data_IF_885094386667
#
_entry.id   IF_885094386667
#
_cell.length_a   1.000
_cell.length_b   1.000
_cell.length_c   1.000
_cell.angle_alpha   90.00
_cell.angle_beta   90.00
_cell.angle_gamma   90.00
#
_symmetry.space_group_name_H-M   'P 1'
#
loop_
_entity.id
_entity.type
_entity.pdbx_description
1 polymer ?
#
# COMPACT_ATOMS: atom_id res chain seq x y z
N UNK A 1 -44.52 -4.00 -17.22
CA UNK A 1 -43.39 -3.97 -17.13
C UNK A 1 -42.51 -4.52 -15.69
N UNK A 2 -43.29 -3.51 -14.84
CA UNK A 2 -42.63 -3.24 -13.29
C UNK A 2 -42.53 -5.08 -12.66
N UNK A 3 -43.49 -5.88 -13.33
CA UNK A 3 -43.29 -7.24 -11.99
C UNK A 3 -42.86 -8.21 -12.60
N UNK A 4 -42.55 -8.09 -13.89
CA UNK A 4 -42.10 -9.53 -14.68
C UNK A 4 -40.47 -9.59 -13.96
N UNK A 5 -40.50 -11.44 -13.85
CA UNK A 5 -39.55 -11.47 -13.39
C UNK A 5 -38.37 -11.56 -14.70
N UNK A 6 -36.82 -11.49 -14.70
CA UNK A 6 -35.87 -11.09 -16.00
C UNK A 6 -36.31 -12.66 -16.72
N UNK A 7 -36.56 -13.98 -16.12
CA UNK A 7 -36.83 -15.22 -16.97
C UNK A 7 -38.26 -14.96 -18.01
N UNK A 8 -39.31 -14.46 -17.55
CA UNK A 8 -40.62 -14.47 -17.91
C UNK A 8 -40.49 -13.26 -18.86
N UNK A 9 -39.88 -12.20 -18.43
CA UNK A 9 -39.38 -11.11 -19.66
C UNK A 9 -38.94 -11.81 -20.51
N UNK A 10 -37.66 -12.33 -20.72
CA UNK A 10 -37.30 -13.12 -22.06
C UNK A 10 -37.86 -14.16 -22.68
N UNK A 11 -38.98 -14.83 -21.71
CA UNK A 11 -40.16 -15.99 -22.36
C UNK A 11 -40.63 -15.22 -23.47
N UNK A 12 -41.52 -14.11 -22.89
CA UNK A 12 -42.44 -13.13 -23.84
C UNK A 12 -41.42 -12.50 -24.85
N UNK A 13 -40.33 -11.93 -24.96
CA UNK A 13 -39.05 -11.75 -25.77
C UNK A 13 -39.50 -12.82 -27.06
N UNK A 14 -39.20 -13.97 -26.61
CA UNK A 14 -38.73 -15.01 -27.49
C UNK A 14 -40.22 -15.25 -28.01
N UNK A 15 -41.05 -15.31 -27.04
CA UNK A 15 -42.51 -16.07 -27.70
C UNK A 15 -42.68 -14.37 -29.00
N UNK A 16 -42.31 -13.27 -28.49
CA UNK A 16 -42.82 -12.41 -29.44
C UNK A 16 -42.00 -12.25 -30.49
N UNK A 17 -40.74 -12.78 -30.66
CA UNK A 17 -39.68 -12.85 -31.97
C UNK A 17 -40.09 -14.16 -32.71
N UNK A 18 -40.82 -15.41 -32.10
CA UNK A 18 -41.16 -16.72 -33.02
C UNK A 18 -42.81 -16.19 -33.57
N UNK A 19 -42.86 -15.32 -33.14
CA UNK A 19 -44.77 -15.31 -33.76
C UNK A 19 -44.74 -13.52 -34.78
N UNK A 20 -43.79 -12.86 -34.53
CA UNK A 20 -43.72 -11.66 -35.70
C UNK A 20 -43.75 -11.99 -37.06
N UNK A 21 -44.55 -11.51 -37.64
CA UNK A 21 -44.51 -11.79 -38.87
C UNK A 21 -42.89 -10.94 -39.58
N UNK A 22 -42.58 -11.32 -40.68
CA UNK A 22 -41.75 -10.65 -41.24
C UNK A 22 -40.11 -10.43 -40.74
N UNK A 23 -40.33 -11.25 -39.16
CA UNK A 23 -39.13 -11.06 -38.22
C UNK A 23 -37.37 -10.54 -39.11
N UNK A 24 -37.47 -11.02 -39.85
CA UNK A 24 -35.93 -10.60 -40.34
C UNK A 24 -35.71 -8.92 -40.80
N UNK A 25 -37.02 -8.76 -41.38
CA UNK A 25 -37.08 -7.29 -41.28
C UNK A 25 -37.37 -6.00 -40.03
N UNK A 26 -37.03 -6.79 -39.05
CA UNK A 26 -37.34 -5.67 -37.81
C UNK A 26 -36.24 -6.23 -36.85
N UNK A 27 -35.83 -5.11 -35.89
CA UNK A 27 -35.30 -5.24 -35.42
C UNK A 27 -35.35 -4.77 -34.17
N UNK A 28 -35.38 -5.74 -33.14
CA UNK A 28 -36.54 -6.03 -31.80
C UNK A 28 -35.33 -5.04 -30.66
N UNK A 29 -35.82 -4.41 -30.16
CA UNK A 29 -34.75 -3.19 -29.33
C UNK A 29 -36.07 -3.36 -27.74
N UNK A 30 -35.01 -3.76 -26.70
CA UNK A 30 -35.38 -3.92 -25.41
C UNK A 30 -34.87 -2.31 -24.75
N UNK A 31 -36.13 -2.11 -24.10
CA UNK A 31 -36.08 -0.56 -22.80
C UNK A 31 -36.39 -1.15 -21.41
N UNK A 32 -35.50 -1.56 -21.20
CA UNK A 32 -35.55 -2.02 -19.49
C UNK A 32 -35.83 -1.31 -18.67
N UNK A 33 -36.27 -0.78 -17.28
CA UNK A 33 -35.88 -0.32 -16.14
C UNK A 33 -35.26 -0.71 -15.29
N UNK A 34 -34.75 -0.69 -14.13
CA UNK A 34 -34.29 -1.42 -13.04
C UNK A 34 -35.08 -1.75 -11.67
N UNK A 35 -36.42 -1.13 -11.88
CA UNK A 35 -37.45 -1.10 -10.78
C UNK A 35 -37.18 -2.02 -9.26
N UNK A 36 -37.08 -3.32 -10.07
CA UNK A 36 -36.49 -4.52 -8.66
C UNK A 36 -34.79 -4.78 -9.10
N UNK A 37 -34.13 -4.31 -9.52
CA UNK A 37 -32.58 -4.88 -9.52
C UNK A 37 -32.01 -5.69 -10.50
N UNK A 38 -33.52 -5.84 -11.54
CA UNK A 38 -33.29 -7.12 -12.84
C UNK A 38 -32.61 -6.28 -13.89
N UNK A 39 -32.85 -5.24 -14.23
CA UNK A 39 -32.56 -4.18 -15.41
C UNK A 39 -31.70 -5.10 -16.57
N UNK A 40 -30.02 -5.51 -15.74
CA UNK A 40 -29.42 -6.12 -16.46
C UNK A 40 -29.27 -7.17 -16.79
N UNK A 41 -29.90 -8.20 -16.10
CA UNK A 41 -30.35 -9.61 -16.10
C UNK A 41 -31.44 -9.89 -17.29
N UNK A 42 -32.43 -8.70 -16.99
CA UNK A 42 -33.86 -9.24 -17.90
C UNK A 42 -33.12 -8.57 -19.44
N UNK A 43 -32.10 -7.73 -19.82
CA UNK A 43 -31.46 -7.33 -20.98
C UNK A 43 -30.81 -8.47 -21.32
N UNK A 44 -29.98 -8.95 -20.88
CA UNK A 44 -29.08 -10.57 -21.39
C UNK A 44 -30.20 -11.27 -21.35
N UNK A 45 -31.02 -11.88 -20.56
CA UNK A 45 -31.66 -13.02 -21.18
C UNK A 45 -32.34 -12.75 -22.32
N UNK A 46 -33.01 -11.16 -22.29
CA UNK A 46 -34.08 -10.75 -23.50
C UNK A 46 -33.21 -11.08 -24.85
N UNK A 47 -31.88 -10.40 -24.91
CA UNK A 47 -31.03 -10.65 -26.11
C UNK A 47 -30.37 -12.08 -26.22
N UNK A 48 -30.55 -13.01 -25.38
CA UNK A 48 -30.50 -14.71 -25.08
C UNK A 48 -31.70 -15.36 -25.94
N UNK A 49 -33.10 -14.82 -25.84
CA UNK A 49 -34.27 -14.50 -26.11
C UNK A 49 -34.25 -14.31 -27.86
N UNK A 50 -33.48 -13.29 -28.64
CA UNK A 50 -33.75 -13.23 -29.95
C UNK A 50 -33.87 -11.85 -29.97
N UNK A 51 -33.58 -11.01 -28.99
CA UNK A 51 -33.35 -9.38 -28.82
C UNK A 51 -31.98 -8.69 -29.87
N UNK A 52 -32.08 -7.60 -30.54
CA UNK A 52 -30.86 -7.36 -31.49
C UNK A 52 -30.25 -6.24 -30.53
N UNK A 53 -31.21 -5.38 -29.98
CA UNK A 53 -30.87 -4.30 -29.53
C UNK A 53 -31.53 -3.93 -28.00
N UNK A 54 -30.03 -2.87 -27.24
CA UNK A 54 -30.51 -2.79 -25.78
C UNK A 54 -30.28 -1.08 -25.80
N UNK A 55 -31.54 -0.70 -25.03
CA UNK A 55 -31.23 0.61 -24.95
C UNK A 55 -31.56 1.00 -23.45
N UNK A 56 -30.33 2.16 -23.04
CA UNK A 56 -30.25 2.30 -21.72
C UNK A 56 -29.51 3.24 -21.57
N UNK A 57 -28.86 3.15 -20.23
CA UNK A 57 -28.12 4.88 -19.57
C UNK A 57 -26.50 4.60 -19.15
N UNK A 58 -25.98 4.78 -19.50
CA UNK A 58 -24.53 5.03 -18.78
C UNK A 58 -24.74 4.98 -17.00
N UNK A 59 -24.37 4.21 -16.48
CA UNK A 59 -24.40 3.84 -14.94
C UNK A 59 -25.98 3.70 -14.67
N UNK A 60 -26.65 2.96 -15.37
CA UNK A 60 -28.28 3.26 -15.18
C UNK A 60 -29.16 4.29 -14.86
N UNK A 61 -28.63 5.47 -15.33
CA UNK A 61 -29.10 6.89 -15.05
C UNK A 61 -30.61 6.59 -15.74
N UNK A 62 -31.57 7.81 -15.28
CA UNK A 62 -32.45 7.45 -15.96
C UNK A 62 -34.31 7.72 -14.20
N UNK A 63 -35.53 7.59 -14.70
CA UNK A 63 -36.48 8.04 -14.05
C UNK A 63 -36.37 6.54 -13.33
N UNK A 64 -36.98 6.93 -12.08
CA UNK A 64 -37.01 6.07 -10.59
C UNK A 64 -35.93 5.66 -10.27
N UNK A 65 -35.51 4.11 -10.61
CA UNK A 65 -34.52 3.49 -10.33
C UNK A 65 -33.46 3.44 -11.18
N UNK A 66 -34.00 3.91 -12.61
CA UNK A 66 -32.81 4.53 -13.55
C UNK A 66 -33.63 2.82 -14.50
N UNK A 67 -32.58 3.23 -15.92
CA UNK A 67 -32.41 2.08 -16.60
C UNK A 67 -31.94 1.07 -16.81
N UNK A 68 -32.13 0.29 -17.44
CA UNK A 68 -30.64 -0.62 -17.38
C UNK A 68 -29.38 0.22 -17.77
N UNK A 69 -28.34 -0.41 -17.19
CA UNK A 69 -26.82 -0.18 -16.75
C UNK A 69 -26.13 -0.58 -17.93
N UNK A 70 -25.95 0.59 -19.13
CA UNK A 70 -25.48 0.07 -20.42
C UNK A 70 -23.72 -0.61 -20.53
N UNK A 71 -22.93 -0.09 -19.20
CA UNK A 71 -21.87 -0.01 -18.37
C UNK A 71 -21.42 -1.40 -18.30
N UNK A 72 -22.35 -1.26 -17.25
CA UNK A 72 -22.50 -3.01 -16.48
C UNK A 72 -22.88 -3.99 -17.48
N UNK A 73 -23.80 -4.12 -18.32
CA UNK A 73 -24.42 -5.21 -19.63
C UNK A 73 -22.83 -4.99 -20.49
N UNK A 74 -22.54 -3.87 -20.83
CA UNK A 74 -21.33 -4.00 -22.13
C UNK A 74 -20.38 -4.66 -21.56
N UNK A 75 -19.74 -4.67 -19.97
CA UNK A 75 -18.90 -5.17 -19.24
C UNK A 75 -19.15 -6.23 -19.52
N UNK A 76 -20.38 -7.42 -18.89
CA UNK A 76 -20.53 -8.10 -18.75
C UNK A 76 -20.62 -9.01 -19.88
N UNK A 77 -20.79 -8.78 -21.45
CA UNK A 77 -20.29 -9.25 -22.36
C UNK A 77 -19.11 -9.23 -22.93
N UNK A 78 -18.31 -8.78 -22.52
CA UNK A 78 -16.65 -8.10 -22.84
C UNK A 78 -15.76 -8.94 -22.08
N UNK A 79 -16.54 -9.74 -20.62
CA UNK A 79 -15.91 -10.79 -20.02
C UNK A 79 -16.50 -11.70 -20.49
N UNK A 80 -17.23 -12.40 -21.03
CA UNK A 80 -17.51 -13.69 -21.64
C UNK A 80 -17.23 -13.68 -23.30
N UNK A 81 -16.47 -12.92 -23.60
CA UNK A 81 -15.73 -12.55 -24.63
C UNK A 81 -16.64 -12.29 -25.77
N UNK A 82 -17.77 -11.75 -25.46
CA UNK A 82 -18.61 -10.78 -26.49
C UNK A 82 -18.32 -9.53 -26.49
N UNK A 83 -18.01 -8.80 -27.78
CA UNK A 83 -18.08 -7.55 -28.26
C UNK A 83 -19.50 -7.07 -28.45
N UNK A 84 -19.67 -6.16 -27.28
CA UNK A 84 -20.46 -5.15 -27.07
C UNK A 84 -20.68 -4.30 -28.20
N UNK A 85 -20.37 -4.61 -29.49
CA UNK A 85 -20.71 -3.31 -30.77
C UNK A 85 -19.39 -2.77 -30.35
N UNK A 86 -19.54 -1.29 -30.59
CA UNK A 86 -18.81 -0.25 -30.32
C UNK A 86 -18.37 0.22 -29.38
N UNK A 87 -18.87 0.13 -28.11
CA UNK A 87 -18.69 0.47 -27.07
C UNK A 87 -17.76 0.14 -26.73
N UNK A 88 -16.48 0.75 -25.74
CA UNK A 88 -15.08 0.76 -25.11
C UNK A 88 -15.22 1.24 -23.79
N UNK A 89 -14.67 0.68 -22.81
CA UNK A 89 -14.46 1.20 -21.38
C UNK A 89 -12.96 0.97 -21.03
N UNK A 90 -12.20 1.29 -22.31
CA UNK A 90 -10.17 1.21 -21.52
C UNK A 90 -10.01 2.29 -21.13
N UNK A 91 -10.75 3.46 -20.80
CA UNK A 91 -10.69 4.65 -20.00
C UNK A 91 -11.95 4.86 -18.91
N UNK A 92 -12.76 4.56 -18.27
CA UNK A 92 -13.68 4.25 -17.47
C UNK A 92 -13.89 5.17 -16.64
N UNK A 93 -12.55 5.77 -16.18
CA UNK A 93 -12.42 7.31 -15.46
C UNK A 93 -12.83 8.49 -16.20
N UNK A 94 -12.53 8.57 -17.36
CA UNK A 94 -13.27 9.41 -18.11
C UNK A 94 -15.03 9.36 -18.44
N UNK A 95 -15.33 8.29 -18.67
CA UNK A 95 -16.40 8.04 -18.66
C UNK A 95 -16.83 8.56 -17.19
N UNK A 96 -16.68 8.24 -16.29
CA UNK A 96 -17.12 8.70 -14.66
C UNK A 96 -17.20 10.15 -14.82
N UNK A 97 -16.38 10.44 -15.03
CA UNK A 97 -16.19 12.20 -15.04
C UNK A 97 -16.80 12.61 -15.71
N UNK A 98 -17.32 12.51 -17.12
CA UNK A 98 -18.52 13.17 -18.24
C UNK A 98 -19.60 12.87 -17.67
N UNK A 99 -20.04 11.47 -17.32
CA UNK A 99 -21.54 11.54 -17.06
C UNK A 99 -21.73 12.28 -15.37
N UNK A 100 -20.80 12.11 -14.32
CA UNK A 100 -21.00 12.36 -13.24
C UNK A 100 -21.13 14.44 -13.73
N UNK A 101 -20.44 14.59 -13.86
CA UNK A 101 -20.55 15.66 -14.49
C UNK A 101 -21.88 16.71 -14.94
N UNK A 102 -22.21 15.99 -16.06
CA UNK A 102 -23.39 16.16 -16.92
C UNK A 102 -24.42 16.22 -16.15
N UNK A 103 -24.68 15.04 -15.33
CA UNK A 103 -25.84 14.60 -14.24
C UNK A 103 -25.96 15.01 -13.33
N UNK A 104 -24.33 15.89 -12.50
CA UNK A 104 -24.76 16.03 -11.17
C UNK A 104 -24.84 14.67 -9.74
N UNK A 105 -24.83 13.96 -10.60
CA UNK A 105 -24.91 12.28 -9.46
C UNK A 105 -23.59 11.40 -9.48
N UNK A 106 -22.97 11.02 -8.30
CA UNK A 106 -22.14 9.99 -8.38
C UNK A 106 -22.34 8.88 -8.58
N UNK A 107 -21.54 8.28 -9.15
CA UNK A 107 -21.59 7.05 -9.44
C UNK A 107 -21.17 5.83 -7.85
N UNK A 108 -22.68 5.17 -7.77
CA UNK A 108 -22.66 4.39 -6.48
C UNK A 108 -21.65 3.51 -6.12
N UNK A 109 -20.54 4.07 -5.21
CA UNK A 109 -19.31 3.37 -4.61
C UNK A 109 -19.51 1.53 -4.79
N UNK A 110 -20.24 1.11 -5.18
CA UNK A 110 -20.26 -0.18 -4.76
C UNK A 110 -21.20 -0.61 -6.39
N UNK A 111 -21.36 0.10 -7.82
CA UNK A 111 -21.46 -0.14 -8.74
C UNK A 111 -20.77 -1.18 -9.51
N UNK A 112 -20.76 -2.29 -10.16
CA UNK A 112 -20.51 -3.14 -10.78
C UNK A 112 -19.53 -2.40 -12.06
N UNK A 113 -17.95 -3.00 -11.67
CA UNK A 113 -17.06 -2.32 -12.82
C UNK A 113 -16.43 -0.77 -12.17
N UNK A 114 -17.44 0.34 -12.16
CA UNK A 114 -17.28 1.44 -11.90
C UNK A 114 -16.86 2.15 -10.65
N UNK A 115 -17.96 1.70 -9.50
CA UNK A 115 -17.80 2.02 -8.19
C UNK A 115 -16.80 1.44 -7.74
N UNK A 116 -16.17 2.60 -6.52
CA UNK A 116 -14.59 3.27 -6.22
C UNK A 116 -14.36 2.03 -5.25
N UNK A 117 -15.10 1.25 -4.81
CA UNK A 117 -15.19 -0.31 -4.10
C UNK A 117 -14.59 -1.32 -4.77
N UNK A 118 -15.20 -1.16 -5.76
CA UNK A 118 -15.11 -2.57 -7.00
C UNK A 118 -13.76 -3.02 -6.80
N UNK A 119 -12.78 -2.20 -6.62
CA UNK A 119 -11.49 -3.15 -6.48
C UNK A 119 -10.78 -3.08 -4.73
N UNK A 120 -11.35 -2.90 -4.06
CA UNK A 120 -11.17 -2.68 -2.47
C UNK A 120 -11.26 -4.03 -1.76
N UNK A 121 -9.89 -4.46 -1.01
CA UNK A 121 -10.25 -5.35 -0.36
C UNK A 121 -9.56 -4.98 1.57
N UNK A 122 -10.77 -5.33 2.34
CA UNK A 122 -10.05 -5.01 3.31
C UNK A 122 -9.88 -6.03 4.41
N UNK A 123 -10.04 -7.11 4.20
CA UNK A 123 -9.46 -8.49 4.73
C UNK A 123 -8.33 -8.86 4.51
N UNK A 124 -7.16 -8.73 5.75
CA UNK A 124 -6.10 -9.18 5.52
C UNK A 124 -5.52 -10.27 4.41
N UNK A 125 -6.86 -11.43 5.14
CA UNK A 125 -6.23 -12.50 4.18
C UNK A 125 -6.65 -12.32 2.64
N UNK A 126 -7.21 -11.85 2.14
CA UNK A 126 -7.72 -11.27 0.62
C UNK A 126 -6.53 -10.23 -0.01
N UNK A 127 -6.26 -9.50 1.10
CA UNK A 127 -4.84 -8.84 0.62
C UNK A 127 -3.74 -9.28 0.41
N UNK A 128 -3.48 -10.35 1.08
CA UNK A 128 -2.25 -11.24 1.02
C UNK A 128 -2.97 -12.37 -0.24
N UNK A 129 -3.81 -12.72 -0.10
CA UNK A 129 -4.01 -13.62 -1.39
C UNK A 129 -3.92 -12.94 -2.97
N UNK A 130 -4.25 -11.43 -2.90
CA UNK A 130 -4.19 -10.73 -4.36
C UNK A 130 -2.64 -10.06 -4.14
N UNK A 131 -1.98 -9.82 -3.35
CA UNK A 131 -0.43 -9.61 -3.32
C UNK A 131 0.09 -10.95 -4.24
N UNK A 132 -0.16 -12.07 -3.15
CA UNK A 132 0.53 -13.32 -4.15
C UNK A 132 0.19 -13.90 -5.80
N UNK A 133 -0.85 -13.60 -6.17
CA UNK A 133 -2.05 -13.38 -7.34
C UNK A 133 -0.72 -12.62 -8.18
N UNK A 134 -0.60 -11.28 -7.84
CA UNK A 134 0.09 -10.38 -8.82
C UNK A 134 1.37 -10.95 -9.29
N UNK A 135 2.31 -11.56 -8.13
CA UNK A 135 3.71 -12.00 -8.38
C UNK A 135 3.37 -13.54 -9.12
N UNK A 136 2.12 -14.12 -9.13
CA UNK A 136 2.22 -15.22 -9.99
C UNK A 136 1.90 -14.61 -11.22
N UNK A 137 0.60 -13.75 -11.11
CA UNK A 137 0.43 -13.40 -12.59
C UNK A 137 1.80 -12.62 -13.17
N UNK A 138 2.79 -12.08 -12.88
CA UNK A 138 3.76 -11.82 -13.57
C UNK A 138 4.47 -12.40 -13.94
N UNK A 139 4.53 -13.86 -13.21
CA UNK A 139 5.49 -15.22 -13.88
C UNK A 139 4.94 -15.46 -15.14
N UNK A 140 3.72 -15.67 -14.93
CA UNK A 140 2.86 -15.88 -16.18
C UNK A 140 2.55 -15.65 -17.43
N UNK A 141 2.90 -13.96 -17.47
CA UNK A 141 2.96 -12.79 -18.07
C UNK A 141 4.11 -12.96 -18.62
N UNK A 142 5.25 -13.20 -17.75
CA UNK A 142 6.66 -13.52 -18.89
C UNK A 142 6.99 -14.82 -19.07
N UNK A 143 5.88 -15.91 -19.09
CA UNK A 143 6.27 -16.87 -19.55
C UNK A 143 5.19 -17.03 -20.68
N UNK A 144 4.29 -16.11 -21.20
CA UNK A 144 3.60 -15.53 -22.37
C UNK A 144 2.35 -15.91 -22.00
N UNK A 145 1.62 -16.48 -21.16
CA UNK A 145 0.18 -16.95 -20.90
C UNK A 145 -0.59 -16.02 -20.06
N UNK A 146 -1.66 -14.89 -20.86
CA UNK A 146 -2.03 -13.77 -20.22
C UNK A 146 -3.19 -13.81 -19.85
N UNK A 147 -3.68 -15.01 -19.49
CA UNK A 147 -4.89 -14.92 -18.93
C UNK A 147 -5.01 -14.28 -17.23
N UNK A 148 -6.11 -13.74 -17.35
CA UNK A 148 -6.54 -13.06 -16.08
C UNK A 148 -6.62 -14.03 -15.12
N UNK A 149 -5.52 -14.71 -14.39
CA UNK A 149 -6.34 -15.90 -13.29
C UNK A 149 -6.15 -14.94 -11.59
N UNK A 150 -6.68 -13.59 -11.09
CA UNK A 150 -6.12 -12.94 -9.97
C UNK A 150 -7.24 -13.40 -9.17
N UNK A 151 -6.74 -13.80 -7.59
CA UNK A 151 -8.00 -13.93 -6.76
C UNK A 151 -8.69 -12.53 -6.75
N UNK A 152 -9.72 -13.08 -6.15
CA UNK A 152 -10.95 -11.83 -5.87
C UNK A 152 -11.28 -10.61 -6.91
N UNK A 153 -10.60 -10.70 -7.70
CA UNK A 153 -10.69 -10.02 -9.12
C UNK A 153 -11.05 -10.20 -10.59
N UNK A 154 -12.33 -10.34 -10.37
CA UNK A 154 -12.72 -10.65 -11.42
C UNK A 154 -12.31 -10.31 -12.94
N UNK A 155 -12.06 -8.97 -12.70
CA UNK A 155 -11.72 -8.43 -14.57
C UNK A 155 -9.90 -7.72 -13.57
N UNK A 156 -9.14 -7.46 -15.37
CA UNK A 156 -7.76 -7.01 -15.09
C UNK A 156 -8.03 -4.77 -14.76
N UNK A 157 -7.90 -4.47 -14.08
CA UNK A 157 -8.32 -3.27 -13.75
C UNK A 157 -7.58 -2.24 -14.87
N UNK A 158 -6.56 -3.10 -15.07
CA UNK A 158 -5.90 -2.52 -16.67
C UNK A 158 -6.83 -2.27 -17.92
N UNK A 159 -7.59 -3.18 -17.83
CA UNK A 159 -8.58 -3.07 -19.15
C UNK A 159 -9.82 -2.45 -19.17
N UNK A 160 -9.73 -1.60 -17.69
CA UNK A 160 -11.17 -0.60 -17.63
C UNK A 160 -9.99 0.78 -17.55
N UNK A 161 -8.76 1.19 -17.57
CA UNK A 161 -8.09 2.36 -17.37
C UNK A 161 -7.75 2.52 -15.65
N UNK A 162 -8.22 1.36 -15.18
CA UNK A 162 -7.58 1.41 -14.04
C UNK A 162 -6.62 1.56 -13.23
N UNK A 163 -6.09 1.61 -11.89
CA UNK A 163 -5.37 0.97 -11.60
C UNK A 163 -5.62 -0.04 -10.55
N UNK A 164 -3.91 -0.61 -9.79
CA UNK A 164 -3.88 -1.48 -8.79
C UNK A 164 -3.61 -1.32 -7.84
N UNK A 165 -3.28 0.15 -7.77
CA UNK A 165 -3.55 1.26 -6.19
C UNK A 165 -4.54 1.29 -5.59
N UNK A 166 -6.05 0.86 -6.16
CA UNK A 166 -7.07 1.36 -5.65
C UNK A 166 -7.61 -0.26 -5.02
N UNK A 167 -7.08 -1.40 -4.94
CA UNK A 167 -7.58 -2.76 -4.86
C UNK A 167 -7.16 -2.85 -3.22
N UNK A 168 -5.86 -2.31 -2.45
CA UNK A 168 -5.46 -2.49 -1.27
C UNK A 168 -5.69 -1.22 -0.59
N UNK A 169 -7.31 -1.20 0.19
CA UNK A 169 -7.28 -0.17 0.74
C UNK A 169 -7.32 -0.54 2.75
N UNK A 170 -6.89 0.22 3.61
CA UNK A 170 -6.73 -0.13 4.60
C UNK A 170 -7.57 0.75 5.84
N UNK A 171 -8.61 -0.18 6.77
CA UNK A 171 -9.56 0.49 7.79
C UNK A 171 -9.29 -0.24 8.54
N UNK A 172 -9.70 0.09 9.98
CA UNK A 172 -9.67 -0.25 11.56
C UNK A 172 -9.72 -2.27 11.34
N UNK A 173 -10.17 -2.93 10.21
CA UNK A 173 -10.28 -4.28 9.88
C UNK A 173 -9.29 -4.83 9.44
N UNK A 174 -8.50 -3.95 8.56
CA UNK A 174 -7.07 -4.46 7.94
C UNK A 174 -6.22 -4.74 8.50
N UNK A 175 -5.51 -6.13 7.80
CA UNK A 175 -4.59 -6.36 8.42
C UNK A 175 -3.20 -5.94 8.44
N UNK A 176 -2.23 -6.24 8.81
CA UNK A 176 -0.57 -5.79 8.73
C UNK A 176 -0.13 -6.11 7.88
N UNK A 177 -0.39 -6.57 6.67
CA UNK A 177 0.15 -6.86 5.33
C UNK A 177 -0.25 -6.09 4.59
N UNK A 178 -1.50 -5.45 4.97
CA UNK A 178 -1.71 -4.27 3.77
C UNK A 178 -1.50 -2.84 4.13
N UNK A 179 -1.09 -2.94 5.29
CA UNK A 179 0.06 -1.49 6.11
C UNK A 179 1.26 -1.36 5.39
N UNK A 180 1.76 -2.61 5.70
CA UNK A 180 3.57 -2.31 5.04
C UNK A 180 3.29 -2.67 3.57
N UNK A 181 2.45 -3.19 3.12
CA UNK A 181 2.11 -2.86 1.32
C UNK A 181 2.10 -1.40 0.98
N UNK A 182 0.82 -1.06 1.26
CA UNK A 182 1.05 0.26 0.84
C UNK A 182 1.73 1.16 1.55
N UNK A 183 2.84 1.29 2.32
CA UNK A 183 4.04 1.47 3.20
C UNK A 183 4.83 1.84 1.57
N UNK A 184 5.10 0.55 1.43
CA UNK A 184 6.25 -0.13 0.64
C UNK A 184 5.93 0.61 -0.92
N UNK A 185 4.47 0.86 -1.13
CA UNK A 185 4.67 1.25 -1.95
C UNK A 185 4.41 2.85 -2.34
N UNK A 186 4.40 3.59 -0.96
CA UNK A 186 4.56 5.16 -1.12
C UNK A 186 5.86 4.99 -0.62
N UNK A 187 6.77 4.66 0.09
CA UNK A 187 8.26 4.87 0.21
C UNK A 187 9.04 4.18 -0.08
N UNK A 188 8.89 3.06 -0.72
CA UNK A 188 10.17 2.00 -0.85
C UNK A 188 10.69 1.08 0.02
N UNK A 189 9.83 1.46 1.21
CA UNK A 189 10.57 0.87 2.69
C UNK A 189 10.05 -0.60 2.48
N UNK A 190 10.77 -1.63 3.05
CA UNK A 190 10.27 -2.95 3.74
C UNK A 190 10.45 -3.39 5.44
N UNK A 191 9.44 -3.22 6.07
CA UNK A 191 9.54 -3.69 7.17
C UNK A 191 9.75 -5.00 7.33
N UNK A 192 10.59 -5.09 8.87
CA UNK A 192 10.38 -6.51 9.12
C UNK A 192 9.30 -6.58 9.67
N UNK A 193 9.33 -8.66 9.66
CA UNK A 193 8.23 -8.75 9.93
C UNK A 193 7.29 -8.42 11.37
N UNK A 194 8.07 -8.34 12.80
CA UNK A 194 7.74 -8.23 14.07
C UNK A 194 7.67 -6.72 13.94
N UNK A 195 8.14 -5.93 13.19
CA UNK A 195 7.66 -4.49 13.25
C UNK A 195 6.37 -4.08 12.31
N UNK A 196 6.24 -4.73 11.36
CA UNK A 196 4.95 -4.96 10.64
C UNK A 196 3.56 -4.85 11.60
N UNK A 197 3.78 -5.78 12.75
CA UNK A 197 3.01 -6.16 13.69
C UNK A 197 2.89 -4.50 14.79
N UNK A 198 4.26 -4.15 15.26
CA UNK A 198 4.27 -3.42 16.19
C UNK A 198 3.50 -1.93 15.26
N UNK A 199 3.70 -1.75 14.09
CA UNK A 199 3.42 -0.84 13.15
C UNK A 199 2.00 -0.62 13.17
N UNK A 200 1.41 -1.89 13.06
CA UNK A 200 0.09 -2.32 12.77
C UNK A 200 -0.90 -1.39 13.80
N UNK A 201 -0.21 -1.89 15.49
CA UNK A 201 -0.90 -1.57 16.11
C UNK A 201 -1.04 0.24 16.46
N UNK A 202 0.02 0.96 16.18
CA UNK A 202 0.15 2.20 15.99
C UNK A 202 -1.03 2.67 15.13
N UNK A 203 -1.13 2.43 13.65
CA UNK A 203 -1.85 2.56 12.72
C UNK A 203 -3.67 2.35 13.46
N UNK A 204 -3.66 0.84 13.85
CA UNK A 204 -5.12 0.46 15.09
C UNK A 204 -5.64 1.81 15.76
N UNK A 205 -4.66 1.93 16.52
CA UNK A 205 -4.82 2.92 17.30
C UNK A 205 -5.37 4.48 16.68
N UNK A 206 -4.80 4.56 15.82
CA UNK A 206 -5.30 6.05 14.66
C UNK A 206 -6.58 5.43 14.14
N UNK A 207 -6.87 4.80 13.64
CA UNK A 207 -8.12 4.20 13.14
C UNK A 207 -9.26 4.11 14.08
N UNK A 208 -9.18 3.87 15.38
CA UNK A 208 -9.66 3.67 16.28
C UNK A 208 -10.32 4.87 16.76
N UNK A 209 -9.43 6.19 16.76
CA UNK A 209 -9.83 7.57 17.17
C UNK A 209 -10.38 8.09 16.05
N UNK A 210 -10.42 7.73 15.01
CA UNK A 210 -10.76 8.57 13.90
C UNK A 210 -11.85 8.02 13.39
N UNK A 211 -12.11 6.61 13.71
CA UNK A 211 -13.48 6.15 12.82
C UNK A 211 -13.42 5.97 11.51
N UNK A 212 -12.51 6.72 10.94
CA UNK A 212 -12.30 6.44 9.29
C UNK A 212 -11.45 5.47 8.71
N UNK A 213 -11.90 5.68 7.19
CA UNK A 213 -10.58 4.94 6.76
C UNK A 213 -9.51 5.49 6.65
N UNK A 214 -8.44 4.65 6.75
CA UNK A 214 -7.47 5.61 6.62
C UNK A 214 -6.28 5.04 5.96
N UNK A 215 -6.14 6.43 5.00
CA UNK A 215 -5.49 6.69 3.78
C UNK A 215 -4.31 6.11 3.62
N UNK A 216 -3.52 6.47 2.40
CA UNK A 216 -2.32 5.94 2.26
C UNK A 216 -1.15 7.29 3.30
N UNK A 217 -1.70 8.41 2.86
CA UNK A 217 -1.06 9.61 3.40
C UNK A 217 -1.26 9.72 4.63
N UNK A 218 -2.25 9.09 5.54
CA UNK A 218 -2.13 8.84 7.23
C UNK A 218 -1.25 7.75 7.23
N UNK A 219 -1.47 6.43 7.20
CA UNK A 219 0.12 5.73 7.01
C UNK A 219 1.03 6.55 6.73
N UNK A 220 1.25 7.14 5.93
CA UNK A 220 2.86 7.65 5.93
C UNK A 220 3.31 8.77 6.46
N UNK A 221 2.07 9.18 7.22
CA UNK A 221 1.93 10.47 8.28
C UNK A 221 2.53 9.70 9.73
N UNK A 222 1.62 8.45 9.79
CA UNK A 222 1.44 7.88 11.16
C UNK A 222 3.09 7.35 11.01
N UNK A 223 3.77 7.13 10.09
CA UNK A 223 5.24 6.24 9.97
C UNK A 223 6.20 7.37 10.28
N UNK A 224 6.27 8.35 10.03
CA UNK A 224 7.48 9.80 9.61
C UNK A 224 6.76 9.82 11.10
N UNK A 225 5.69 10.17 11.98
CA UNK A 225 5.86 10.74 13.19
C UNK A 225 6.26 10.09 14.03
N UNK A 226 5.86 8.42 13.99
CA UNK A 226 5.99 7.63 15.41
C UNK A 226 7.21 7.39 15.39
N UNK A 227 8.34 7.19 13.77
CA UNK A 227 9.44 6.59 14.16
C UNK A 227 10.68 7.95 13.72
N UNK A 228 9.79 9.07 13.78
CA UNK A 228 10.63 10.26 13.40
C UNK A 228 11.46 10.24 12.23
N UNK A 229 10.67 9.51 11.16
CA UNK A 229 11.67 9.67 9.45
C UNK A 229 11.23 10.84 9.02
N UNK A 230 12.50 11.68 8.33
CA UNK A 230 12.16 13.04 7.61
C UNK A 230 11.13 12.12 6.16
N UNK A 231 9.81 12.85 5.47
CA UNK A 231 9.52 12.59 4.45
C UNK A 231 9.25 13.82 3.72
N UNK A 232 9.14 13.86 2.33
CA UNK A 232 8.67 14.83 1.56
C UNK A 232 7.21 15.18 2.07
N UNK A 233 7.27 16.03 2.01
CA UNK A 233 5.35 17.02 2.06
C UNK A 233 5.13 16.59 3.34
N UNK A 234 5.72 16.05 4.17
CA UNK A 234 5.02 15.61 6.04
C UNK A 234 6.05 16.34 6.84
N UNK A 235 5.12 17.48 7.72
CA UNK A 235 5.38 17.84 8.76
C UNK A 235 6.93 17.17 9.68
N UNK A 236 8.06 17.84 9.96
CA UNK A 236 9.21 16.91 10.54
C UNK A 236 8.90 17.14 11.70
N UNK A 237 9.02 15.80 12.78
CA UNK A 237 8.51 15.94 13.82
C UNK A 237 9.68 14.84 14.95
N UNK A 238 10.95 15.96 15.54
CA UNK A 238 11.64 15.49 15.75
C UNK A 238 11.68 14.51 17.06
N UNK A 239 12.53 13.72 17.04
CA UNK A 239 12.51 12.66 17.86
C UNK A 239 13.08 12.97 19.64
N UNK A 240 12.76 12.60 20.87
CA UNK A 240 13.63 12.94 21.80
C UNK A 240 15.15 12.42 21.76
N UNK A 241 15.66 11.76 20.52
CA UNK A 241 17.17 11.58 20.55
C UNK A 241 17.40 12.30 19.00
N UNK A 242 18.32 12.90 18.78
CA UNK A 242 18.62 12.89 17.00
C UNK A 242 20.13 12.75 16.88
N UNK A 243 20.55 12.53 16.16
CA UNK A 243 21.96 12.28 15.67
C UNK A 243 22.41 13.93 14.95
N UNK A 244 22.86 14.48 15.41
CA UNK A 244 23.37 15.66 14.92
C UNK A 244 24.92 15.31 14.08
N UNK A 245 26.00 15.29 14.84
CA UNK A 245 27.48 14.56 13.64
C UNK A 245 27.89 13.45 14.75
N UNK A 246 28.32 13.08 13.72
CA UNK A 246 29.60 11.55 14.27
C UNK A 246 30.77 11.49 13.43
N UNK A 247 31.90 11.10 14.35
CA UNK A 247 33.33 10.50 13.66
C UNK A 247 33.36 9.04 13.91
N UNK A 248 33.86 7.81 13.14
CA UNK A 248 34.20 6.70 13.85
C UNK A 248 35.92 6.22 13.04
N UNK A 249 36.30 6.30 14.34
CA UNK A 249 37.85 5.54 14.35
C UNK A 249 38.19 4.33 14.65
N UNK A 250 38.36 3.63 13.82
CA UNK A 250 39.20 2.01 13.90
C UNK A 250 40.26 2.08 14.52
N UNK A 251 39.97 1.14 15.56
CA UNK A 251 41.03 1.04 16.51
C UNK A 251 41.68 2.13 17.36
N UNK A 252 42.94 2.08 18.70
CA UNK A 252 43.51 2.83 19.02
C UNK A 252 44.44 3.92 17.98
N UNK A 253 44.60 4.44 17.95
CA UNK A 253 45.29 5.84 17.00
C UNK A 253 46.89 5.31 16.92
N UNK A 254 47.14 4.56 17.17
CA UNK A 254 48.47 3.77 17.41
C UNK A 254 48.75 2.70 16.42
N UNK A 255 48.08 2.02 15.71
CA UNK A 255 47.74 0.79 15.30
C UNK A 255 47.77 0.87 13.60
N UNK A 256 48.60 0.77 12.62
CA UNK A 256 48.43 0.52 11.29
C UNK A 256 47.60 -0.19 10.61
N UNK A 257 46.96 -0.18 9.84
CA UNK A 257 45.59 -1.27 8.91
C UNK A 257 46.63 -2.64 8.63
N UNK A 258 46.31 -3.19 9.78
CA UNK A 258 46.37 -5.21 9.18
C UNK A 258 45.34 -5.34 8.37
N UNK A 259 46.24 -6.35 7.47
CA UNK A 259 45.61 -6.81 6.57
C UNK A 259 44.30 -7.69 6.50
N UNK A 260 43.10 -8.34 6.07
CA UNK A 260 42.51 -8.96 6.28
C UNK A 260 42.55 -10.77 5.95
N UNK A 261 43.61 -10.95 6.82
CA UNK A 261 43.95 -12.36 6.92
C UNK A 261 43.81 -12.96 8.40
N UNK A 262 42.84 -13.61 8.23
CA UNK A 262 42.16 -14.89 8.60
C UNK A 262 42.36 -15.16 10.17
N UNK A 263 42.44 -14.48 11.04
CA UNK A 263 42.55 -14.60 12.76
C UNK A 263 42.48 -12.86 13.12
N UNK A 264 41.40 -12.25 13.32
CA UNK A 264 41.08 -10.99 13.88
C UNK A 264 40.95 -10.80 15.31
N UNK A 265 41.65 -10.69 15.79
CA UNK A 265 41.35 -9.92 17.20
C UNK A 265 39.80 -8.65 16.80
N UNK A 266 38.92 -8.68 17.90
CA UNK A 266 38.22 -7.96 17.46
C UNK A 266 38.18 -6.51 17.29
N UNK A 267 38.23 -5.84 16.19
CA UNK A 267 38.43 -4.48 15.81
C UNK A 267 37.53 -3.67 16.98
N UNK A 268 38.52 -2.87 17.44
CA UNK A 268 37.67 -1.61 18.34
C UNK A 268 36.92 -0.58 17.29
N UNK A 269 35.83 -0.16 17.52
CA UNK A 269 35.60 1.26 16.84
C UNK A 269 35.27 2.27 17.80
N UNK A 270 35.85 3.55 18.26
CA UNK A 270 34.89 4.28 18.57
C UNK A 270 34.80 5.22 18.35
N UNK A 271 33.44 5.70 18.31
CA UNK A 271 32.24 6.68 18.10
C UNK A 271 32.59 7.96 18.90
N UNK A 272 32.40 9.20 18.30
CA UNK A 272 32.92 10.31 18.93
C UNK A 272 32.00 11.00 18.12
N UNK A 273 30.96 12.21 18.69
CA UNK A 273 29.67 12.50 17.87
C UNK A 273 28.83 13.60 18.72
N UNK A 274 27.86 14.17 18.45
CA UNK A 274 26.78 14.89 19.02
C UNK A 274 25.60 14.50 19.00
N UNK A 275 24.50 14.18 19.65
CA UNK A 275 23.23 14.07 19.90
C UNK A 275 22.74 14.93 20.67
N UNK A 276 21.46 15.56 19.67
CA UNK A 276 20.39 15.63 20.47
C UNK A 276 19.40 15.56 21.27
N UNK A 277 19.71 16.09 22.44
CA UNK A 277 18.42 15.03 23.47
C UNK A 277 17.72 16.44 24.16
N UNK A 278 16.22 16.42 23.96
CA UNK A 278 15.11 17.09 24.31
C UNK A 278 15.72 18.57 23.86
N UNK A 279 16.18 18.55 22.64
CA UNK A 279 16.29 19.81 22.42
C UNK A 279 17.90 20.55 22.80
N UNK A 280 18.61 20.04 23.05
CA UNK A 280 20.19 20.15 24.12
C UNK A 280 20.93 19.38 23.63
N UNK A 281 22.28 19.64 23.14
CA UNK A 281 23.52 18.98 22.17
C UNK A 281 24.14 18.67 23.07
N UNK A 282 24.48 17.40 23.31
CA UNK A 282 25.09 16.67 24.21
C UNK A 282 26.63 15.75 23.17
N UNK A 283 27.72 15.77 23.48
CA UNK A 283 28.93 16.01 23.03
C UNK A 283 28.62 14.24 24.00
N UNK A 284 29.18 12.88 22.74
CA UNK A 284 28.79 11.21 23.45
C UNK A 284 30.17 10.70 22.53
N UNK A 285 31.07 10.15 23.51
CA UNK A 285 31.46 8.96 22.83
C UNK A 285 31.56 7.71 23.46
N UNK A 286 31.72 7.17 22.54
CA UNK A 286 31.60 5.27 22.25
C UNK A 286 32.32 4.32 22.54
N UNK A 287 32.41 2.95 22.46
CA UNK A 287 33.50 2.60 22.13
C UNK A 287 32.83 0.89 21.84
N UNK A 288 33.11 -0.14 20.49
CA UNK A 288 32.08 -1.39 20.09
C UNK A 288 32.80 -2.03 19.34
N UNK A 289 32.36 -3.01 18.61
CA UNK A 289 33.03 -3.91 17.60
C UNK A 289 32.43 -3.31 16.53
N UNK A 290 31.53 -2.18 16.40
CA UNK A 290 30.79 -1.93 15.15
C UNK A 290 29.99 -0.26 15.68
N UNK A 291 29.33 0.34 14.49
CA UNK A 291 28.83 1.77 14.82
C UNK A 291 27.82 1.44 15.94
N UNK A 292 26.80 0.49 15.64
CA UNK A 292 25.90 0.38 16.47
C UNK A 292 26.02 0.20 18.08
N UNK A 293 26.97 -0.26 18.37
CA UNK A 293 27.42 -1.16 19.60
C UNK A 293 28.03 0.39 20.14
N UNK A 294 29.17 0.87 19.40
CA UNK A 294 29.96 2.14 19.61
C UNK A 294 29.02 3.33 20.76
N UNK A 295 27.50 3.16 19.73
CA UNK A 295 26.88 4.33 19.85
C UNK A 295 26.09 4.11 20.67
N UNK A 296 25.65 2.55 21.07
CA UNK A 296 24.95 1.71 22.40
C UNK A 296 25.67 1.87 23.49
N UNK A 297 27.19 1.95 23.78
CA UNK A 297 27.84 2.39 24.55
C UNK A 297 27.95 3.62 25.14
N UNK A 298 27.87 4.30 24.21
CA UNK A 298 27.80 6.04 24.33
C UNK A 298 26.45 6.38 24.98
N UNK A 299 25.16 5.76 24.43
CA UNK A 299 23.82 6.11 25.29
C UNK A 299 23.93 5.74 26.84
N UNK A 300 24.64 4.25 26.83
CA UNK A 300 24.95 3.90 28.15
C UNK A 300 25.85 5.07 29.18
N UNK A 301 26.63 5.63 28.89
CA UNK A 301 27.56 6.01 29.60
C UNK A 301 27.08 7.36 29.96
N UNK A 302 26.56 8.23 28.72
CA UNK A 302 25.93 9.31 29.00
C UNK A 302 24.28 10.07 29.63
N UNK A 303 23.95 9.03 28.95
CA UNK A 303 21.85 8.85 29.27
C UNK A 303 21.65 8.01 30.32
N UNK A 304 22.54 6.76 30.71
CA UNK A 304 22.17 5.92 31.77
C UNK A 304 21.07 4.98 31.21
N UNK A 305 20.58 4.78 30.01
CA UNK A 305 19.75 4.18 29.24
C UNK A 305 20.55 2.69 29.17
N UNK A 306 19.59 1.73 29.78
CA UNK A 306 20.32 0.50 29.19
C UNK A 306 19.46 -0.59 28.37
N UNK A 307 19.96 -0.77 27.08
CA UNK A 307 18.53 -1.42 26.01
C UNK A 307 19.60 -2.10 25.46
N UNK A 308 19.16 -3.32 24.69
CA UNK A 308 20.03 -4.24 23.97
C UNK A 308 19.47 -4.39 22.72
N UNK A 309 20.07 -4.63 21.84
CA UNK A 309 19.50 -4.92 20.01
C UNK A 309 19.09 -6.20 20.02
N UNK A 310 17.40 -6.41 19.48
CA UNK A 310 17.05 -8.04 19.71
C UNK A 310 17.01 -8.54 17.97
N UNK A 311 16.67 -7.07 17.34
CA UNK A 311 16.88 -7.47 15.76
C UNK A 311 17.38 -6.01 15.35
N UNK A 312 17.97 -6.59 13.87
CA UNK A 312 18.40 -4.92 12.84
C UNK A 312 18.28 -5.51 11.63
N UNK A 313 17.71 -5.14 10.94
CA UNK A 313 17.78 -4.99 9.51
C UNK A 313 18.15 -3.72 8.62
N UNK A 314 18.73 -3.83 7.29
CA UNK A 314 18.65 -3.02 6.59
C UNK A 314 18.58 -3.40 5.06
N UNK A 315 17.57 -2.17 4.09
CA UNK A 315 17.75 -2.72 2.60
C UNK A 315 17.88 -1.35 1.87
N UNK A 316 18.32 -1.49 1.10
CA UNK A 316 18.16 -0.22 -0.42
C UNK A 316 16.76 0.39 -0.56
N UNK A 317 16.55 1.32 -0.92
CA UNK A 317 14.96 1.97 -1.37
C UNK A 317 14.99 1.47 -2.36
N UNK A 318 14.46 1.30 -3.30
CA UNK A 318 13.90 1.14 -4.63
C UNK A 318 13.38 2.08 -4.96
N UNK A 319 12.89 3.40 -4.14
CA UNK A 319 12.08 4.34 -5.05
C UNK A 319 12.48 5.88 -4.08
N UNK A 320 14.06 6.12 -4.44
CA UNK A 320 14.51 7.61 -3.81
C UNK A 320 13.66 8.75 -4.20
N UNK A 321 13.54 9.39 -3.52
CA UNK A 321 12.29 10.77 -3.87
C UNK A 321 11.43 10.95 -2.96
N UNK A 322 10.87 9.76 -2.05
CA UNK A 322 9.89 10.22 -1.27
C UNK A 322 10.45 10.53 0.13
N UNK A 323 11.36 10.36 0.16
CA UNK A 323 12.26 10.77 1.76
C UNK A 323 12.94 12.31 1.60
N UNK A 324 12.84 12.99 2.91
CA UNK A 324 13.45 14.17 2.78
C UNK A 324 14.24 14.47 3.36
N UNK A 325 15.98 13.76 2.79
CA UNK A 325 17.16 13.73 3.13
C UNK A 325 18.05 14.80 3.41
N UNK A 326 17.16 16.27 3.01
CA UNK A 326 17.44 17.41 3.52
C UNK A 326 18.28 17.95 2.19
N UNK A 327 19.10 18.86 1.58
CA UNK A 327 19.35 19.74 0.91
C UNK A 327 20.79 19.47 0.50
N UNK A 328 21.55 18.95 1.61
CA UNK A 328 23.09 18.33 1.54
C UNK A 328 23.14 17.35 0.18
N UNK A 329 22.10 16.75 -0.39
CA UNK A 329 22.17 16.20 -1.53
C UNK A 329 22.42 16.43 -2.83
N UNK A 330 22.75 17.29 -3.01
CA UNK A 330 22.37 18.96 -4.19
C UNK A 330 23.88 18.99 -4.84
N UNK A 331 24.77 18.03 -5.13
CA UNK A 331 26.02 17.74 -6.04
C UNK A 331 25.44 16.98 -7.33
N UNK A 332 25.53 17.87 -8.36
CA UNK A 332 25.13 17.75 -9.32
C UNK A 332 25.53 17.12 -10.65
N UNK A 333 26.77 15.78 -10.05
CA UNK A 333 26.88 14.54 -11.13
C UNK A 333 26.69 13.44 -10.62
N UNK A 334 25.87 13.10 -10.23
CA UNK A 334 25.58 11.52 -10.17
C UNK A 334 24.39 11.34 -9.73
N UNK A 335 23.37 10.96 -11.06
CA UNK A 335 22.06 10.47 -10.86
C UNK A 335 21.23 9.02 -10.46
N UNK A 336 22.72 8.55 -10.06
CA UNK A 336 21.95 7.18 -8.97
C UNK A 336 22.66 7.55 -7.14
N UNK A 337 21.59 8.19 -6.84
CA UNK A 337 21.26 7.88 -5.22
C UNK A 337 20.94 6.91 -4.39
N UNK A 338 21.54 5.44 -4.43
CA UNK A 338 21.10 4.71 -3.56
C UNK A 338 20.95 5.46 -1.84
N UNK A 339 19.67 4.78 -1.43
CA UNK A 339 19.06 5.22 -0.02
C UNK A 339 18.97 4.14 0.52
N UNK A 340 19.44 4.33 1.85
CA UNK A 340 19.43 3.22 2.80
C UNK A 340 18.17 2.99 3.87
N UNK A 341 17.54 2.12 4.39
CA UNK A 341 16.43 2.17 5.25
C UNK A 341 17.08 1.11 6.13
N UNK A 342 17.25 0.83 7.22
CA UNK A 342 17.87 0.57 8.44
C UNK A 342 16.67 0.43 9.87
N UNK A 343 16.33 -0.72 10.11
CA UNK A 343 15.16 -1.12 11.39
C UNK A 343 16.10 -1.67 12.41
N UNK A 344 15.65 -1.02 13.62
CA UNK A 344 16.15 -1.53 15.07
C UNK A 344 14.87 -2.25 15.57
N UNK A 345 15.04 -2.61 16.54
CA UNK A 345 14.40 -3.33 17.69
C UNK A 345 15.01 -3.07 18.91
N UNK A 346 15.01 -2.19 19.81
CA UNK A 346 15.48 -2.20 21.10
C UNK A 346 14.99 -3.34 22.06
N UNK A 347 15.39 -3.74 23.03
CA UNK A 347 14.80 -4.21 24.60
C UNK A 347 15.21 -3.06 25.80
N UNK A 348 14.88 -3.57 26.63
CA UNK A 348 15.18 -2.26 28.19
C UNK A 348 16.29 -4.17 29.08
N UNK A 349 17.10 -3.68 29.05
CA UNK A 349 18.17 -4.77 29.30
C UNK A 349 17.53 -5.53 31.04
N UNK A 350 16.42 -4.65 31.64
CA UNK A 350 15.49 -5.17 33.28
C UNK A 350 14.49 -6.34 32.64
N UNK A 351 14.02 -5.86 31.60
CA UNK A 351 12.83 -6.43 30.93
C UNK A 351 13.43 -8.07 30.21
N UNK A 352 15.20 -7.94 29.82
CA UNK A 352 15.49 -9.08 29.32
C UNK A 352 15.53 -10.31 30.35
N UNK A 353 16.24 -9.40 31.72
CA UNK A 353 16.67 -10.27 32.64
C UNK A 353 15.14 -11.04 33.76
N UNK A 354 14.57 -10.08 33.30
CA UNK A 354 13.40 -10.31 34.31
C UNK A 354 11.88 -11.45 33.23
N UNK A 355 12.46 -11.86 32.01
CA UNK A 355 11.11 -11.75 31.13
C UNK A 355 11.43 -12.81 30.10
N UNK A 356 13.27 -12.41 30.09
CA UNK A 356 14.07 -13.32 28.66
C UNK A 356 13.55 -12.22 27.30
N UNK A 357 14.61 -12.75 26.93
CA UNK A 357 14.74 -11.79 25.35
C UNK A 357 13.30 -11.95 24.30
N UNK A 358 12.63 -12.82 24.35
CA UNK A 358 11.79 -13.05 23.34
C UNK A 358 10.39 -12.39 23.81
N UNK A 359 10.48 -12.71 25.41
CA UNK A 359 8.87 -11.87 25.65
C UNK A 359 9.43 -10.47 26.48
N UNK A 360 10.86 -9.67 26.01
CA UNK A 360 10.85 -8.65 26.71
C UNK A 360 9.49 -7.64 25.66
N UNK A 361 9.68 -6.37 26.09
CA UNK A 361 8.30 -5.68 25.31
C UNK A 361 9.65 -4.45 24.07
N UNK A 362 9.64 -4.71 22.97
CA UNK A 362 10.33 -4.55 21.93
C UNK A 362 10.03 -2.98 21.72
N UNK A 363 11.14 -1.78 21.57
CA UNK A 363 10.64 -0.87 20.57
C UNK A 363 11.13 -0.85 19.63
N UNK A 364 10.95 -0.23 18.60
CA UNK A 364 11.20 -0.72 17.01
C UNK A 364 11.39 1.44 16.80
N UNK A 365 12.69 1.48 15.85
CA UNK A 365 13.38 2.61 15.50
C UNK A 365 13.55 2.31 13.89
N UNK A 366 13.17 3.15 13.13
CA UNK A 366 14.06 3.13 11.58
C UNK A 366 14.61 4.96 11.65
N UNK A 367 15.80 4.16 10.74
CA UNK A 367 16.90 5.33 9.82
C UNK A 367 16.50 5.07 8.22
N UNK A 368 16.87 6.43 7.64
CA UNK A 368 16.79 6.55 6.45
C UNK A 368 18.08 7.20 6.08
N UNK A 369 19.50 7.26 4.84
CA UNK A 369 19.95 8.00 5.21
C UNK A 369 20.96 7.50 3.56
N UNK A 370 21.59 8.45 3.13
CA UNK A 370 22.25 8.04 1.54
C UNK A 370 23.32 7.02 2.23
N UNK A 371 23.99 7.60 3.28
CA UNK A 371 25.03 6.61 4.48
C UNK A 371 24.11 5.49 5.11
N UNK A 372 24.71 4.10 4.77
CA UNK A 372 24.18 2.95 5.65
C UNK A 372 24.40 3.11 7.28
N UNK A 373 25.47 3.30 7.50
CA UNK A 373 26.24 3.23 9.10
C UNK A 373 25.06 4.31 9.96
N UNK A 374 25.04 5.74 8.52
CA UNK A 374 24.29 6.73 9.25
C UNK A 374 22.52 6.72 9.22
N UNK A 375 22.16 5.81 8.27
CA UNK A 375 20.33 5.09 8.80
C UNK A 375 20.80 3.97 9.64
N UNK A 376 21.60 2.93 10.07
CA UNK A 376 21.59 2.81 11.09
C UNK A 376 21.91 3.31 12.67
N UNK A 377 22.33 4.20 12.66
CA UNK A 377 22.39 5.16 13.78
C UNK A 377 21.37 5.91 14.03
N UNK A 378 20.67 6.48 13.27
CA UNK A 378 19.58 6.96 13.28
C UNK A 378 18.37 5.71 13.94
N UNK A 379 17.97 4.79 13.34
CA UNK A 379 17.51 3.73 13.52
C UNK A 379 17.36 3.76 15.28
N UNK A 380 18.61 3.50 15.30
CA UNK A 380 18.38 3.58 17.18
C UNK A 380 18.06 4.50 17.96
N UNK A 381 18.68 5.68 17.65
CA UNK A 381 18.39 6.92 18.03
C UNK A 381 16.48 7.31 17.65
N UNK A 382 15.72 6.67 16.96
CA UNK A 382 14.54 6.56 16.88
C UNK A 382 13.72 5.72 17.70
N UNK A 383 14.50 4.42 17.90
CA UNK A 383 13.53 3.34 18.78
C UNK A 383 13.97 3.93 20.09
N UNK A 384 15.28 4.45 20.54
CA UNK A 384 15.60 5.14 21.77
C UNK A 384 14.30 6.30 22.26
N UNK A 385 13.38 7.24 21.25
CA UNK A 385 12.53 8.11 21.29
C UNK A 385 10.78 7.19 21.41
N UNK A 386 11.43 6.33 20.89
CA UNK A 386 9.42 5.34 21.36
C UNK A 386 9.69 4.72 22.61
N UNK A 387 10.58 4.77 23.61
CA UNK A 387 10.96 4.44 24.75
C UNK A 387 10.53 4.88 25.70
N UNK A 388 9.00 5.14 26.44
CA UNK A 388 8.48 5.98 27.62
C UNK A 388 9.67 5.72 28.63
#
# INVERSE_FOLDING_TARGET
EMCIRDSHYADLIEYFCRNIKHRDSVIVSLHPHNDRGCGVAAAELGMLAGAERVEGCLFGNGERTGNVDLVTLALNLFTQGVQPGPLMFTDLPSVIEVVTGCNDIPVHPRHPYAGELVMTAFSGSHQDAIKKGFAAQEKRWKAGDKQWLMPYLPVDPADLGLTYEAVIRVNSQSGKGGIAYLLTQALGVELPRRMQVAFYQVIQAVADQTSKEISTDDIVQAFSKHYHVPIAGVPKIDGRFKLHSFRLYDGDESTEAEPLNGTSTPRVRKLVGKIVHNGETVDVTGTGNGPISALMDAIEKHFNIFVNVREYSEHAITRPGALDLGSAATSSHSQTRAQAASYVELVKSEDTRQFGEQKAKGFWGAGVDVDITSAGLKAVLSALSTVD
#
